data_IF_409848677846
#
_entry.id   IF_409848677846
#
_cell.length_a   1.000
_cell.length_b   1.000
_cell.length_c   1.000
_cell.angle_alpha   90.00
_cell.angle_beta   90.00
_cell.angle_gamma   90.00
#
_symmetry.space_group_name_H-M   'P 1'
#
loop_
_entity.id
_entity.type
_entity.pdbx_description
1 polymer ?
#
# COMPACT_ATOMS: atom_id res chain seq x y z
N UNK A 1 11.94 -11.01 -31.36
CA UNK A 1 11.28 -10.93 -30.43
C UNK A 1 12.43 -11.22 -28.89
N UNK A 2 13.34 -10.73 -28.28
CA UNK A 2 13.91 -11.06 -27.34
C UNK A 2 13.17 -11.21 -26.57
N UNK A 3 13.12 -12.80 -26.12
CA UNK A 3 12.16 -13.21 -24.94
C UNK A 3 12.56 -12.57 -23.36
N UNK A 4 11.74 -12.27 -22.30
CA UNK A 4 11.73 -11.78 -21.39
C UNK A 4 11.78 -13.34 -20.86
N UNK A 5 12.88 -13.79 -19.40
CA UNK A 5 12.03 -14.67 -18.36
C UNK A 5 12.16 -13.88 -16.73
N UNK A 6 11.61 -14.70 -16.07
CA UNK A 6 11.15 -14.33 -14.74
C UNK A 6 11.23 -15.70 -13.93
N UNK A 7 11.57 -15.30 -12.82
CA UNK A 7 11.43 -16.35 -11.32
C UNK A 7 11.37 -15.93 -10.13
N UNK A 8 10.02 -16.08 -9.37
CA UNK A 8 10.52 -15.55 -7.92
C UNK A 8 10.60 -17.05 -7.28
N UNK A 9 11.34 -16.53 -5.84
CA UNK A 9 12.04 -17.73 -5.65
C UNK A 9 12.37 -17.37 -4.23
N UNK A 10 12.48 -18.65 -3.14
CA UNK A 10 13.23 -18.16 -1.83
C UNK A 10 14.52 -18.10 -1.93
N UNK A 11 15.13 -17.05 -1.20
CA UNK A 11 16.53 -17.01 -1.34
C UNK A 11 17.06 -18.06 -0.26
N UNK A 12 17.18 -19.03 -0.24
CA UNK A 12 18.26 -20.15 0.78
C UNK A 12 19.43 -19.64 1.08
N UNK A 13 20.24 -19.09 0.45
CA UNK A 13 21.59 -18.57 0.94
C UNK A 13 21.84 -17.39 1.94
N UNK A 14 20.27 -16.61 2.04
CA UNK A 14 20.28 -15.50 3.34
C UNK A 14 19.81 -16.36 4.65
N UNK A 15 19.80 -15.66 5.85
CA UNK A 15 19.49 -15.93 6.82
C UNK A 15 17.90 -15.96 7.15
N UNK A 16 17.31 -17.21 7.14
CA UNK A 16 15.98 -17.11 7.36
C UNK A 16 14.95 -16.15 8.22
N UNK A 17 14.09 -15.75 8.05
CA UNK A 17 13.38 -14.34 8.23
C UNK A 17 11.87 -14.95 9.17
N UNK A 18 10.94 -14.26 9.94
CA UNK A 18 9.85 -14.94 9.85
C UNK A 18 8.80 -13.89 9.35
N UNK A 19 7.79 -15.09 8.64
CA UNK A 19 6.62 -14.27 8.26
C UNK A 19 5.86 -14.95 9.22
N UNK A 20 4.80 -14.03 9.58
CA UNK A 20 3.55 -14.36 10.38
C UNK A 20 3.48 -15.94 10.95
N UNK A 21 4.50 -16.34 12.11
CA UNK A 21 3.96 -17.96 12.02
C UNK A 21 5.37 -18.78 12.09
N UNK A 22 5.94 -18.76 10.84
CA UNK A 22 6.86 -19.54 10.03
C UNK A 22 8.01 -18.94 9.55
N UNK A 23 9.24 -19.51 9.94
CA UNK A 23 10.64 -19.22 9.37
C UNK A 23 10.71 -19.84 8.00
N UNK A 24 10.66 -18.76 7.43
CA UNK A 24 10.71 -19.22 5.90
C UNK A 24 12.30 -17.85 5.37
N UNK A 25 12.71 -18.53 3.80
CA UNK A 25 13.72 -17.50 3.41
C UNK A 25 13.13 -16.50 2.72
N UNK A 26 13.84 -14.92 2.42
CA UNK A 26 13.83 -13.93 1.62
C UNK A 26 13.47 -14.01 0.42
N UNK A 27 12.02 -13.37 -0.24
CA UNK A 27 11.51 -14.02 -1.42
C UNK A 27 12.51 -12.86 -1.97
N UNK A 28 12.56 -13.52 -3.55
CA UNK A 28 13.29 -12.52 -4.51
C UNK A 28 13.24 -12.93 -6.02
N UNK A 29 13.20 -12.19 -6.77
CA UNK A 29 12.98 -11.87 -8.35
C UNK A 29 13.90 -12.12 -8.75
N UNK A 30 13.65 -12.87 -10.02
CA UNK A 30 15.18 -12.58 -10.69
C UNK A 30 15.00 -12.60 -12.24
N UNK A 31 15.01 -11.59 -12.89
CA UNK A 31 14.53 -11.52 -14.25
C UNK A 31 15.88 -11.35 -15.15
N UNK A 32 15.50 -11.65 -16.52
CA UNK A 32 16.49 -12.01 -17.43
C UNK A 32 16.11 -11.30 -18.60
N UNK A 33 16.64 -10.79 -19.46
CA UNK A 33 16.82 -10.10 -20.76
C UNK A 33 17.99 -9.90 -21.91
N UNK A 34 18.29 -10.31 -22.95
CA UNK A 34 19.15 -10.38 -23.79
C UNK A 34 20.41 -10.76 -23.11
N UNK A 35 20.24 -11.99 -22.45
CA UNK A 35 21.22 -12.57 -21.69
C UNK A 35 21.80 -11.90 -20.39
N UNK A 36 21.01 -10.64 -19.95
CA UNK A 36 21.45 -9.58 -18.83
C UNK A 36 20.48 -10.04 -17.69
N UNK A 37 21.20 -10.62 -16.78
CA UNK A 37 20.35 -10.80 -15.19
C UNK A 37 20.54 -10.26 -14.36
N UNK A 38 18.88 -9.90 -13.69
CA UNK A 38 19.19 -8.78 -12.86
C UNK A 38 18.19 -9.94 -11.58
N UNK A 39 18.89 -9.65 -10.16
CA UNK A 39 18.59 -9.84 -8.78
C UNK A 39 17.85 -8.69 -7.88
N UNK A 40 16.83 -8.71 -7.25
CA UNK A 40 16.14 -8.00 -6.10
C UNK A 40 15.27 -8.69 -5.28
N UNK A 41 14.78 -8.22 -4.51
CA UNK A 41 13.91 -8.43 -3.01
C UNK A 41 12.64 -8.12 -3.53
N UNK A 42 12.06 -8.96 -3.46
CA UNK A 42 10.36 -8.66 -3.99
C UNK A 42 9.85 -7.70 -2.92
N UNK A 43 9.05 -6.51 -3.32
CA UNK A 43 8.81 -5.63 -2.48
C UNK A 43 7.26 -6.10 -1.96
N UNK A 44 6.36 -6.73 -2.24
CA UNK A 44 5.41 -7.72 -1.65
C UNK A 44 5.45 -8.39 -0.62
N UNK A 45 6.84 -8.97 -0.52
CA UNK A 45 7.44 -9.74 0.51
C UNK A 45 7.52 -9.31 2.31
N UNK A 46 8.76 -7.84 1.27
CA UNK A 46 8.80 -6.94 2.80
C UNK A 46 7.50 -6.05 2.91
N UNK A 47 6.64 -5.70 2.04
CA UNK A 47 5.43 -5.24 2.29
C UNK A 47 4.58 -6.10 3.43
N UNK A 48 4.27 -6.88 3.11
CA UNK A 48 3.40 -7.92 3.87
C UNK A 48 4.02 -9.13 4.89
N UNK A 49 5.40 -9.10 5.30
CA UNK A 49 6.08 -9.37 6.23
C UNK A 49 6.17 -8.09 7.19
N UNK A 50 5.62 -6.95 7.12
CA UNK A 50 5.67 -6.28 8.76
C UNK A 50 4.32 -6.66 9.51
N UNK A 51 5.04 -6.42 10.57
CA UNK A 51 3.53 -6.78 11.33
C UNK A 51 2.32 -6.77 11.65
N UNK A 52 1.92 -5.64 11.30
CA UNK A 52 0.48 -4.77 11.45
C UNK A 52 -0.47 -6.07 9.77
N UNK A 53 0.21 -6.07 8.87
CA UNK A 53 -0.28 -7.55 8.29
C UNK A 53 -0.91 -8.75 8.38
N UNK A 54 -0.75 -9.37 10.14
CA UNK A 54 -0.53 -10.14 10.51
C UNK A 54 -2.03 -9.74 11.44
N UNK A 55 -3.09 -10.36 11.46
CA UNK A 55 -4.23 -10.12 11.96
C UNK A 55 -4.14 -11.09 12.82
N UNK A 56 -4.03 -11.57 14.22
CA UNK A 56 -4.77 -12.16 15.39
C UNK A 56 -5.96 -11.69 15.83
N UNK A 57 -7.01 -12.47 15.24
CA UNK A 57 -8.58 -11.95 15.60
C UNK A 57 -9.42 -13.45 15.62
N UNK A 58 -9.86 -13.40 16.60
CA UNK A 58 -11.21 -14.46 16.63
C UNK A 58 -10.44 -15.92 17.19
N UNK A 59 -9.16 -16.40 17.48
CA UNK A 59 -8.84 -17.92 17.58
C UNK A 59 -8.10 -17.97 16.09
N UNK A 60 -8.42 -17.00 14.84
CA UNK A 60 -7.62 -16.79 13.92
C UNK A 60 -6.12 -16.29 13.44
N UNK A 61 -5.52 -16.52 13.10
CA UNK A 61 -4.00 -16.03 13.27
C UNK A 61 -3.21 -16.43 11.68
N UNK A 62 -3.36 -15.18 10.90
CA UNK A 62 -2.90 -15.61 9.93
C UNK A 62 -2.71 -14.39 8.72
N UNK A 63 -1.36 -14.43 8.19
CA UNK A 63 -1.16 -13.24 7.23
C UNK A 63 -0.93 -13.72 5.94
N UNK A 64 -0.66 -13.30 4.99
CA UNK A 64 -0.10 -13.23 3.32
C UNK A 64 0.52 -14.48 3.45
N UNK A 65 0.32 -15.68 2.62
CA UNK A 65 1.27 -16.85 2.23
C UNK A 65 2.34 -16.54 1.22
N UNK A 66 2.88 -17.09 1.20
CA UNK A 66 4.17 -16.90 0.08
C UNK A 66 3.72 -17.40 -1.13
N UNK A 67 2.89 -18.15 -1.14
CA UNK A 67 1.97 -18.32 -2.37
C UNK A 67 1.32 -17.18 -3.25
N UNK A 68 0.86 -16.45 -2.35
CA UNK A 68 -0.39 -15.07 -2.24
C UNK A 68 0.47 -13.98 -2.87
N UNK A 69 1.88 -13.97 -1.94
CA UNK A 69 2.63 -13.43 -2.53
C UNK A 69 3.27 -13.34 -3.49
N UNK A 70 3.74 -14.22 -4.23
CA UNK A 70 4.24 -15.02 -5.47
C UNK A 70 3.58 -14.44 -6.67
N UNK A 71 1.89 -14.97 -6.12
CA UNK A 71 1.01 -14.58 -7.69
C UNK A 71 0.77 -13.05 -7.30
N UNK A 72 0.64 -12.29 -6.65
CA UNK A 72 0.87 -10.63 -7.06
C UNK A 72 2.53 -10.69 -7.66
N UNK A 73 3.10 -10.61 -7.07
CA UNK A 73 4.34 -10.40 -7.54
C UNK A 73 4.59 -11.12 -9.45
N UNK A 74 4.68 -12.05 -9.68
CA UNK A 74 4.30 -12.25 -11.06
C UNK A 74 2.90 -11.35 -11.98
N UNK A 75 2.38 -11.33 -11.01
CA UNK A 75 1.30 -10.43 -11.73
C UNK A 75 1.81 -8.84 -11.94
N UNK A 76 2.58 -8.08 -11.39
CA UNK A 76 3.33 -6.66 -11.93
C UNK A 76 4.36 -6.99 -12.73
N UNK A 77 4.89 -8.40 -12.50
CA UNK A 77 6.33 -8.68 -13.72
C UNK A 77 5.73 -8.57 -15.09
N UNK A 78 4.29 -9.21 -14.65
CA UNK A 78 3.82 -9.74 -16.44
C UNK A 78 3.26 -8.29 -16.87
N UNK A 79 2.62 -7.84 -15.65
CA UNK A 79 2.05 -6.07 -16.52
C UNK A 79 2.96 -5.52 -17.30
N UNK A 80 4.42 -4.94 -16.25
CA UNK A 80 5.22 -4.14 -16.82
C UNK A 80 5.91 -4.62 -18.28
N UNK A 81 6.21 -6.40 -18.26
CA UNK A 81 6.41 -7.17 -19.85
C UNK A 81 5.38 -6.63 -20.96
N UNK A 82 4.46 -7.06 -20.48
CA UNK A 82 3.14 -6.79 -20.96
C UNK A 82 2.72 -5.13 -21.41
N UNK A 83 3.30 -4.37 -20.99
CA UNK A 83 2.90 -2.59 -21.22
C UNK A 83 4.41 -2.12 -22.40
N UNK A 84 5.37 -3.13 -22.32
CA UNK A 84 6.74 -2.69 -22.78
C UNK A 84 7.06 -3.72 -23.57
N UNK A 85 6.53 -4.07 -25.07
CA UNK A 85 6.74 -5.03 -25.85
C UNK A 85 7.66 -4.78 -26.76
N UNK A 86 7.63 -3.64 -26.91
CA UNK A 86 8.89 -2.91 -28.05
C UNK A 86 10.26 -2.15 -27.71
N UNK A 87 9.97 -1.78 -26.19
CA UNK A 87 10.80 -0.81 -25.70
C UNK A 87 11.88 -1.39 -24.46
N UNK A 88 11.23 -2.95 -24.08
CA UNK A 88 11.70 -3.50 -22.64
C UNK A 88 13.22 -2.99 -22.79
N UNK A 89 13.65 -2.77 -21.16
CA UNK A 89 14.95 -2.60 -21.03
C UNK A 89 15.12 -3.27 -19.23
N UNK A 90 15.84 -3.69 -18.75
CA UNK A 90 16.42 -4.11 -17.63
C UNK A 90 16.16 -2.89 -16.52
N UNK A 91 16.75 -1.55 -16.62
CA UNK A 91 16.44 -0.53 -16.94
C UNK A 91 15.09 0.17 -16.37
N UNK A 92 14.40 0.54 -17.91
CA UNK A 92 13.26 0.37 -17.63
C UNK A 92 12.17 -0.74 -16.63
N UNK A 93 12.62 -1.20 -16.70
CA UNK A 93 11.77 -2.82 -15.93
C UNK A 93 11.97 -2.41 -14.44
N UNK A 94 13.06 -1.72 -13.53
CA UNK A 94 13.10 -1.32 -12.20
C UNK A 94 12.19 -0.45 -11.96
N UNK A 95 12.40 0.89 -12.75
CA UNK A 95 11.88 1.76 -12.65
C UNK A 95 9.96 2.07 -12.27
N UNK A 96 10.09 0.79 -13.33
CA UNK A 96 8.45 0.66 -13.40
C UNK A 96 7.88 -0.15 -12.14
N UNK A 97 8.93 -1.47 -12.07
CA UNK A 97 8.47 -2.02 -11.10
C UNK A 97 8.46 -1.38 -9.57
N UNK A 98 9.61 -0.50 -9.44
CA UNK A 98 9.77 0.38 -8.50
C UNK A 98 8.14 1.01 -7.95
N UNK A 99 7.71 1.47 -8.98
CA UNK A 99 6.42 2.35 -8.92
C UNK A 99 5.03 1.76 -8.99
N UNK A 100 4.87 0.77 -9.91
CA UNK A 100 3.91 -0.18 -10.35
C UNK A 100 3.31 -0.94 -8.65
N UNK A 101 4.52 -1.62 -8.02
CA UNK A 101 4.30 -2.55 -6.88
C UNK A 101 3.93 -1.93 -5.80
N UNK A 102 4.10 -0.35 -5.74
CA UNK A 102 4.09 0.44 -4.49
C UNK A 102 2.28 0.11 -4.31
N UNK A 103 2.07 0.18 -2.74
CA UNK A 103 0.74 -0.13 -2.39
C UNK A 103 0.47 1.21 -2.10
N UNK A 104 -0.52 2.10 -2.50
CA UNK A 104 -1.36 3.41 -2.23
C UNK A 104 -1.60 3.49 -0.43
N UNK A 105 -2.03 2.36 -0.13
CA UNK A 105 -2.58 2.91 1.44
C UNK A 105 -1.26 3.12 2.26
N UNK A 106 -0.14 1.80 1.98
CA UNK A 106 1.16 1.88 2.95
C UNK A 106 1.97 3.35 2.52
N UNK A 107 1.81 3.69 1.54
CA UNK A 107 2.61 5.25 0.75
C UNK A 107 1.99 6.26 1.48
N UNK A 108 0.65 6.52 1.28
CA UNK A 108 -0.21 7.59 2.49
C UNK A 108 -0.35 7.05 3.57
N UNK A 109 -0.08 6.05 4.29
CA UNK A 109 -0.07 6.23 5.81
C UNK A 109 0.91 7.15 6.59
N UNK A 110 1.94 7.15 6.21
CA UNK A 110 2.98 7.80 6.99
C UNK A 110 2.63 9.43 7.17
N UNK A 111 2.04 9.64 5.85
CA UNK A 111 1.86 11.37 6.23
C UNK A 111 -0.07 11.34 6.38
N UNK A 112 -0.16 10.25 6.65
CA UNK A 112 -1.67 11.09 7.46
C UNK A 112 -1.61 10.35 9.03
N UNK A 113 -0.54 9.75 9.13
CA UNK A 113 0.39 10.07 10.50
C UNK A 113 0.46 11.02 11.25
N UNK A 114 1.47 11.80 10.37
CA UNK A 114 1.92 12.99 10.62
C UNK A 114 0.67 13.98 11.06
N UNK A 115 -0.15 13.94 9.75
CA UNK A 115 -1.45 14.88 10.21
C UNK A 115 -2.24 14.75 11.66
N UNK A 116 -2.25 13.19 11.88
CA UNK A 116 -3.16 13.09 13.27
C UNK A 116 -1.92 13.65 14.14
N UNK A 117 -0.87 13.68 13.96
CA UNK A 117 0.15 13.98 15.12
C UNK A 117 0.49 15.45 15.16
N UNK A 118 -0.14 16.49 13.56
CA UNK A 118 -0.19 17.41 14.40
C UNK A 118 -1.64 18.03 14.91
N UNK A 119 -2.80 17.31 14.48
CA UNK A 119 -4.38 17.40 14.84
C UNK A 119 -4.21 17.26 16.37
N UNK A 120 -3.72 16.61 16.52
CA UNK A 120 -3.78 16.31 18.21
C UNK A 120 -2.89 17.48 19.42
N UNK A 121 -1.79 17.56 18.33
CA UNK A 121 -1.19 18.89 19.18
C UNK A 121 -1.93 19.86 19.10
N UNK A 122 -2.31 20.14 18.12
CA UNK A 122 -3.27 21.65 17.74
C UNK A 122 -4.57 21.74 19.16
N UNK A 123 -4.93 20.37 19.50
CA UNK A 123 -5.94 20.07 20.00
C UNK A 123 -5.80 20.59 21.68
N UNK A 124 -4.28 20.46 22.17
CA UNK A 124 -4.19 20.24 23.19
C UNK A 124 -3.35 18.90 23.58
N UNK A 125 -3.05 17.92 22.90
CA UNK A 125 -2.90 16.65 23.59
C UNK A 125 -1.90 16.20 22.90
N UNK A 126 -0.87 16.81 23.44
CA UNK A 126 0.92 16.43 22.87
C UNK A 126 1.43 14.87 23.04
N UNK A 127 0.75 14.18 24.78
CA UNK A 127 1.56 12.99 24.76
C UNK A 127 0.37 12.20 24.08
N UNK A 128 -0.84 12.58 23.86
CA UNK A 128 -1.79 11.36 22.66
C UNK A 128 -1.01 11.03 21.20
N UNK A 129 -0.86 12.52 20.52
CA UNK A 129 -0.39 12.55 19.80
C UNK A 129 1.44 11.96 19.23
N UNK A 130 2.37 11.77 20.32
CA UNK A 130 3.40 11.26 20.31
C UNK A 130 2.68 9.96 20.59
N UNK A 131 1.83 9.17 21.36
CA UNK A 131 1.31 8.28 21.23
C UNK A 131 0.99 7.57 20.38
N UNK A 132 -0.22 8.15 19.17
CA UNK A 132 -0.42 7.88 18.09
C UNK A 132 0.62 7.52 17.04
N UNK A 133 1.49 8.54 16.73
CA UNK A 133 2.28 8.39 16.03
C UNK A 133 3.59 7.03 16.33
N UNK A 134 3.40 6.78 17.46
CA UNK A 134 4.66 5.74 17.76
C UNK A 134 3.87 4.39 17.71
N UNK A 135 2.77 4.50 17.65
CA UNK A 135 1.69 3.27 17.87
C UNK A 135 1.47 2.69 16.99
N UNK A 136 1.38 3.51 15.79
CA UNK A 136 1.04 3.41 14.20
C UNK A 136 1.98 2.49 13.82
N UNK A 137 3.28 2.49 13.82
CA UNK A 137 4.40 1.38 13.85
C UNK A 137 3.56 0.09 14.08
N UNK A 138 2.97 -0.47 14.68
CA UNK A 138 2.79 -1.68 15.28
C UNK A 138 1.24 -1.91 14.83
N UNK A 139 0.60 -0.98 14.48
CA UNK A 139 -1.24 -0.85 13.97
C UNK A 139 -1.48 -0.03 12.41
N UNK A 140 -2.33 -0.43 11.94
CA UNK A 140 -2.81 -0.11 10.86
C UNK A 140 -3.63 1.36 11.12
N UNK A 141 -3.28 2.27 10.77
CA UNK A 141 -3.54 3.82 11.00
C UNK A 141 -5.42 4.24 10.84
N UNK A 142 -5.73 3.39 10.02
CA UNK A 142 -7.40 3.36 9.85
C UNK A 142 -7.96 2.47 10.60
N UNK A 143 -7.50 1.56 11.34
CA UNK A 143 -8.03 1.06 12.50
C UNK A 143 -7.89 1.34 13.72
N UNK A 144 -6.90 2.51 14.11
CA UNK A 144 -6.82 3.27 15.01
C UNK A 144 -8.31 4.61 15.00
N UNK A 145 -8.34 4.59 13.81
CA UNK A 145 -9.42 5.96 13.65
C UNK A 145 -10.87 5.63 13.48
N UNK A 146 -11.33 4.45 13.07
CA UNK A 146 -12.22 3.10 13.33
C UNK A 146 -12.43 3.44 14.92
N UNK A 147 -11.31 2.92 15.70
CA UNK A 147 -11.59 2.83 17.10
C UNK A 147 -12.41 4.39 17.61
N UNK A 148 -11.24 5.35 17.14
CA UNK A 148 -11.63 6.53 17.51
C UNK A 148 -13.04 7.57 17.39
N UNK A 149 -13.38 6.96 16.50
CA UNK A 149 -14.88 6.98 15.74
C UNK A 149 -15.72 6.41 17.47
N UNK A 150 -15.44 5.50 18.21
CA UNK A 150 -16.32 4.92 19.16
C UNK A 150 -15.76 5.56 20.47
N UNK A 151 -14.73 6.12 20.47
CA UNK A 151 -14.06 6.68 21.67
C UNK A 151 -14.07 8.20 21.81
N UNK A 152 -14.24 9.02 20.73
CA UNK A 152 -14.17 10.30 21.11
C UNK A 152 -15.75 10.89 21.14
N UNK A 153 -16.20 11.64 21.33
CA UNK A 153 -16.97 12.53 21.27
C UNK A 153 -17.08 12.99 19.86
N UNK A 154 -18.59 13.18 18.95
CA UNK A 154 -18.86 13.66 17.79
C UNK A 154 -18.56 14.30 16.65
N UNK A 155 -18.14 15.33 17.40
CA UNK A 155 -17.93 16.81 17.38
C UNK A 155 -16.12 16.24 16.50
N UNK A 156 -15.51 16.20 17.22
CA UNK A 156 -13.96 15.81 17.23
C UNK A 156 -13.41 14.67 16.48
N UNK A 157 -14.09 13.90 16.60
CA UNK A 157 -14.15 12.76 15.45
C UNK A 157 -14.48 13.22 14.14
N UNK A 158 -15.07 14.04 13.78
CA UNK A 158 -15.83 14.32 12.28
C UNK A 158 -14.67 15.24 12.12
N UNK A 159 -14.65 16.48 12.72
CA UNK A 159 -13.38 17.52 12.57
C UNK A 159 -12.39 16.81 11.95
N UNK A 160 -11.31 15.59 13.22
CA UNK A 160 -10.66 14.65 12.18
C UNK A 160 -10.57 14.53 10.83
N UNK A 161 -11.70 13.18 10.66
CA UNK A 161 -12.00 12.74 9.78
C UNK A 161 -12.20 13.89 8.54
N UNK A 162 -12.68 15.70 8.38
CA UNK A 162 -12.88 15.97 8.09
C UNK A 162 -11.93 16.96 7.26
N UNK A 163 -11.11 17.23 8.02
CA UNK A 163 -9.54 17.79 8.21
C UNK A 163 -8.85 17.25 7.30
N UNK A 164 -8.80 15.72 7.34
CA UNK A 164 -7.54 14.93 6.67
C UNK A 164 -7.99 14.95 5.26
N UNK A 165 -9.24 15.30 4.46
CA UNK A 165 -9.74 15.25 3.29
C UNK A 165 -9.00 15.74 2.52
N UNK A 166 -8.40 17.39 3.65
CA UNK A 166 -7.59 18.58 2.90
C UNK A 166 -6.39 19.28 3.61
N UNK A 167 -6.02 18.02 4.41
CA UNK A 167 -4.45 18.31 4.97
C UNK A 167 -3.54 17.16 5.16
N UNK A 168 -4.09 16.11 4.98
CA UNK A 168 -3.34 14.51 4.96
C UNK A 168 -3.99 13.99 3.11
N UNK A 169 -2.74 13.12 2.88
CA UNK A 169 -2.88 12.42 2.23
C UNK A 169 -4.15 11.72 1.96
N UNK A 170 -4.67 11.43 0.77
CA UNK A 170 -5.77 10.62 0.57
C UNK A 170 -6.19 9.40 1.19
N UNK A 171 -5.72 8.97 2.72
CA UNK A 171 -5.21 7.39 3.11
C UNK A 171 -6.87 7.42 3.73
N UNK A 172 -7.53 7.74 4.54
CA UNK A 172 -9.22 7.60 4.52
C UNK A 172 -9.88 7.18 3.80
N UNK A 173 -9.74 7.62 2.33
CA UNK A 173 -11.20 7.64 1.64
C UNK A 173 -10.10 5.69 0.33
N UNK A 174 -9.25 6.16 0.02
CA UNK A 174 -8.13 5.03 -0.42
C UNK A 174 -8.51 3.92 0.42
N UNK A 175 -7.81 3.88 1.79
CA UNK A 175 -8.09 2.45 2.87
C UNK A 175 -9.96 2.31 3.04
N UNK A 176 -10.58 2.77 2.76
CA UNK A 176 -12.10 2.63 3.38
C UNK A 176 -12.23 2.26 1.72
N UNK A 177 -12.04 2.45 0.58
CA UNK A 177 -12.46 1.40 -0.63
C UNK A 177 -11.57 0.25 -0.73
N UNK A 178 -10.08 0.34 -0.56
CA UNK A 178 -9.34 -1.03 -0.22
C UNK A 178 -10.41 -2.02 0.50
N UNK A 179 -10.52 -1.70 1.57
CA UNK A 179 -11.35 -2.81 2.23
C UNK A 179 -13.21 -3.24 1.87
N UNK A 180 -13.63 -2.51 1.04
CA UNK A 180 -14.45 -2.70 0.30
C UNK A 180 -14.36 -3.59 -1.04
N UNK A 181 -12.88 -3.47 -1.49
CA UNK A 181 -12.58 -4.63 -2.85
C UNK A 181 -11.51 -4.80 -2.60
N UNK A 182 -11.09 -5.24 -1.00
CA UNK A 182 -10.26 -6.49 -1.14
C UNK A 182 -10.31 -7.78 -0.22
N UNK A 183 -10.53 -8.91 -0.19
CA UNK A 183 -10.11 -9.58 0.62
C UNK A 183 -8.91 -9.76 1.46
N UNK A 184 -9.36 -9.94 2.62
CA UNK A 184 -7.98 -10.63 3.65
C UNK A 184 -7.57 -11.98 3.35
N UNK A 185 -6.32 -12.15 3.30
CA UNK A 185 -5.21 -11.37 3.72
C UNK A 185 -4.69 -10.29 3.10
N UNK A 186 -5.28 -10.30 1.81
CA UNK A 186 -4.06 -9.57 0.48
C UNK A 186 -4.86 -8.31 0.45
N UNK A 187 -4.38 -7.23 1.80
CA UNK A 187 -5.11 -6.16 1.21
C UNK A 187 -4.03 -5.52 1.06
N UNK A 188 -4.19 -5.22 -0.28
CA UNK A 188 -3.35 -3.84 -0.57
C UNK A 188 -4.14 -3.18 -2.20
N UNK A 189 -3.81 -2.35 -2.59
CA UNK A 189 -3.87 -1.60 -3.16
C UNK A 189 -2.73 -1.04 -4.13
N UNK A 190 -2.66 -1.67 -5.55
CA UNK A 190 -1.51 -1.19 -5.89
C UNK A 190 -1.50 -0.22 -7.31
N UNK A 191 -0.47 0.80 -7.30
CA UNK A 191 -0.42 1.68 -8.12
C UNK A 191 -0.29 1.46 -9.65
N UNK A 192 -0.19 0.11 -9.97
CA UNK A 192 -0.62 -1.20 -11.48
C UNK A 192 -2.12 -0.74 -11.29
N UNK A 193 -2.78 -1.34 -9.91
CA UNK A 193 -4.30 -1.50 -9.77
C UNK A 193 -5.30 -0.41 -10.42
N UNK A 194 -4.85 0.99 -9.56
CA UNK A 194 -5.16 1.76 -9.81
C UNK A 194 -4.81 2.97 -11.65
N UNK A 195 -4.04 1.96 -12.25
CA UNK A 195 -3.62 2.95 -13.29
C UNK A 195 -4.52 1.94 -14.38
N UNK A 196 -4.80 0.93 -14.33
CA UNK A 196 -5.56 -0.52 -14.90
C UNK A 196 -6.87 -0.90 -14.48
N UNK A 197 -7.85 -1.10 -15.32
CA UNK A 197 -9.00 -1.09 -15.31
C UNK A 197 -10.10 0.25 -14.72
N UNK A 198 -10.62 -0.23 -14.15
CA UNK A 198 -12.36 0.80 -13.44
C UNK A 198 -12.06 0.93 -12.29
N UNK A 199 -10.89 0.93 -11.80
CA UNK A 199 -10.67 1.07 -10.38
C UNK A 199 -10.52 2.60 -10.26
N UNK A 200 -10.61 3.61 -10.81
CA UNK A 200 -10.15 4.79 -10.70
C UNK A 200 -11.72 5.09 -10.55
N UNK A 201 -12.43 4.17 -11.63
CA UNK A 201 -14.29 4.99 -11.75
C UNK A 201 -15.16 4.71 -9.95
N UNK A 202 -14.70 3.19 -9.95
CA UNK A 202 -14.92 2.34 -8.31
C UNK A 202 -14.77 3.21 -7.32
N UNK A 203 -13.45 3.88 -7.22
CA UNK A 203 -13.04 4.45 -6.28
C UNK A 203 -14.04 5.99 -6.40
N UNK A 204 -14.58 6.42 -7.56
CA UNK A 204 -15.01 7.65 -7.41
C UNK A 204 -16.45 7.32 -7.02
N UNK A 205 -17.26 6.27 -7.57
CA UNK A 205 -18.61 5.97 -7.25
C UNK A 205 -18.73 5.25 -5.62
N UNK A 206 -17.35 5.26 -5.02
CA UNK A 206 -17.19 4.52 -3.72
C UNK A 206 -17.31 6.24 -2.66
N UNK A 207 -16.69 7.22 -3.42
CA UNK A 207 -16.42 8.47 -2.48
C UNK A 207 -17.97 9.19 -2.84
N UNK A 208 -18.82 8.88 -3.93
CA UNK A 208 -19.97 9.81 -4.19
C UNK A 208 -20.94 9.34 -2.88
N UNK A 209 -21.07 7.54 -2.21
CA UNK A 209 -22.00 7.21 -1.78
C UNK A 209 -21.31 7.40 -0.04
N UNK A 210 -19.77 7.62 0.28
CA UNK A 210 -19.49 7.84 1.35
C UNK A 210 -19.07 8.99 1.67
N UNK A 211 -18.75 9.76 0.88
CA UNK A 211 -18.52 11.35 1.06
C UNK A 211 -19.27 12.10 0.40
N UNK A 212 -20.62 11.90 0.12
CA UNK A 212 -21.30 12.79 -0.67
C UNK A 212 -21.39 14.19 -0.28
N UNK A 213 -20.71 14.61 0.68
CA UNK A 213 -20.71 16.16 0.97
C UNK A 213 -19.29 16.84 0.29
N UNK A 214 -18.33 15.75 -0.30
CA UNK A 214 -17.13 16.21 -0.78
C UNK A 214 -16.78 16.49 -2.36
N UNK A 215 -16.10 16.77 -3.07
CA UNK A 215 -16.07 16.64 -4.17
C UNK A 215 -14.79 15.38 -4.75
N UNK A 216 -15.67 14.62 -5.36
CA UNK A 216 -14.79 12.90 -5.46
C UNK A 216 -14.30 13.20 -6.56
N UNK A 217 -14.33 14.21 -7.59
CA UNK A 217 -13.33 14.35 -8.69
C UNK A 217 -11.53 15.17 -8.01
N UNK A 218 -11.90 16.40 -6.91
CA UNK A 218 -10.91 16.54 -6.00
C UNK A 218 -10.19 15.44 -5.30
N UNK A 219 -10.90 14.94 -4.78
CA UNK A 219 -9.92 13.98 -4.09
C UNK A 219 -9.30 12.86 -4.84
N UNK A 220 -9.91 12.39 -5.87
CA UNK A 220 -9.41 11.70 -6.75
C UNK A 220 -7.81 12.64 -7.39
N UNK A 221 -7.80 13.83 -7.46
CA UNK A 221 -6.93 14.26 -8.42
C UNK A 221 -5.67 14.48 -7.03
N UNK A 222 -6.34 14.57 -5.96
CA UNK A 222 -5.24 14.75 -4.71
C UNK A 222 -4.02 13.02 -4.32
N UNK A 223 -5.22 11.95 -5.21
CA UNK A 223 -4.08 10.61 -5.35
C UNK A 223 -3.19 10.86 -6.60
N UNK A 224 -3.78 11.43 -7.56
CA UNK A 224 -2.74 11.38 -9.15
C UNK A 224 -1.55 12.64 -8.58
N UNK A 225 -1.78 14.27 -7.46
CA UNK A 225 -0.76 14.31 -7.35
C UNK A 225 0.57 13.57 -6.60
N UNK A 226 -0.38 12.98 -5.75
CA UNK A 226 0.67 11.89 -5.05
C UNK A 226 1.57 11.12 -5.66
N UNK A 227 1.21 10.71 -6.33
CA UNK A 227 1.08 9.37 -7.46
C UNK A 227 2.11 10.50 -8.02
N UNK A 228 2.17 11.40 -8.32
CA UNK A 228 3.16 11.95 -9.51
C UNK A 228 4.07 12.62 -8.59
N UNK A 229 4.00 12.24 -7.36
CA UNK A 229 5.63 13.14 -6.30
C UNK A 229 6.24 11.80 -6.27
N UNK A 230 5.75 10.71 -6.27
CA UNK A 230 5.84 9.61 -6.28
C UNK A 230 6.83 8.94 -7.63
N UNK A 231 6.31 9.14 -8.61
CA UNK A 231 6.68 9.14 -9.60
C UNK A 231 8.29 10.27 -9.98
N UNK A 232 8.70 11.15 -9.34
CA UNK A 232 10.03 11.68 -9.54
C UNK A 232 10.68 11.30 -8.81
N UNK A 233 10.55 10.50 -8.03
CA UNK A 233 11.55 9.23 -7.45
C UNK A 233 12.42 8.36 -8.35
N UNK A 234 12.15 8.48 -9.83
CA UNK A 234 12.17 7.76 -10.91
C UNK A 234 13.65 8.11 -10.66
N UNK A 235 13.81 9.18 -10.57
CA UNK A 235 15.32 9.92 -10.95
C UNK A 235 16.56 10.25 -9.47
#
# INVERSE_FOLDING_TARGET
MYKVSYKTYLNDRLKQVYLHGQLTYPLYVQVTFERKTIFFKSYYFELFSKPRYFLSAAGLSRGPSIEEITAKENEVIDFIINKHPDDFSLDLFKQEYAFYSRDLCDITEEGFIDYMYTFFQDKGMPAFAVTIREGSRYRIAYDVVRDMKRAFTKPLYEELAENSLYYAPPYLPLYGFMQQTKKWPMLSLTVMEWETGDTQAAFTECLQKYYPKNDAGEIRKQVDKWLKHFEKDKY
#
